data_IF_865833374497
#
_entry.id   IF_865833374497
#
_cell.length_a   1.000
_cell.length_b   1.000
_cell.length_c   1.000
_cell.angle_alpha   90.00
_cell.angle_beta   90.00
_cell.angle_gamma   90.00
#
_symmetry.space_group_name_H-M   'P 1'
#
loop_
_entity.id
_entity.type
_entity.pdbx_description
1 polymer ?
#
# COMPACT_ATOMS: atom_id res chain seq x y z
N UNK A 1 -29.49 33.31 -20.92
CA UNK A 1 -28.49 32.02 -21.36
C UNK A 1 -28.56 31.65 -20.20
N UNK A 2 -29.11 30.69 -19.53
CA UNK A 2 -28.78 29.67 -18.41
C UNK A 2 -27.92 28.66 -18.99
N UNK A 3 -26.92 29.05 -18.24
CA UNK A 3 -25.44 28.24 -18.21
C UNK A 3 -26.26 26.71 -17.29
N UNK A 4 -26.59 26.05 -17.58
CA UNK A 4 -26.73 24.62 -17.20
C UNK A 4 -25.72 23.74 -16.49
N UNK A 5 -25.28 24.06 -15.09
CA UNK A 5 -24.49 23.51 -14.42
C UNK A 5 -24.73 21.70 -14.43
N UNK A 6 -24.22 21.20 -15.52
CA UNK A 6 -23.46 20.08 -16.01
C UNK A 6 -22.82 19.56 -14.62
N UNK A 7 -23.16 19.44 -13.69
CA UNK A 7 -22.55 18.67 -12.54
C UNK A 7 -21.30 18.07 -13.47
N UNK A 8 -20.17 18.21 -13.23
CA UNK A 8 -19.02 17.54 -13.58
C UNK A 8 -18.60 16.35 -13.02
N UNK A 9 -19.41 15.27 -13.34
CA UNK A 9 -19.40 13.72 -13.31
C UNK A 9 -18.01 12.94 -13.34
N UNK A 10 -17.15 13.68 -14.07
CA UNK A 10 -15.64 12.93 -14.48
C UNK A 10 -14.96 13.51 -12.93
N UNK A 11 -15.09 13.78 -12.10
CA UNK A 11 -14.90 14.42 -11.11
C UNK A 11 -14.77 13.13 -10.19
N UNK A 12 -16.05 13.24 -9.40
CA UNK A 12 -16.52 12.40 -8.62
C UNK A 12 -15.96 10.69 -9.55
N UNK A 13 -16.27 10.50 -10.46
CA UNK A 13 -16.07 9.03 -11.20
C UNK A 13 -14.36 8.62 -10.84
N UNK A 14 -13.83 9.68 -11.52
CA UNK A 14 -12.54 9.03 -10.96
C UNK A 14 -11.76 9.09 -10.39
N UNK A 15 -12.34 9.66 -8.90
CA UNK A 15 -12.04 9.48 -7.29
C UNK A 15 -12.29 8.40 -7.29
N UNK A 16 -13.55 7.51 -7.44
CA UNK A 16 -14.16 6.58 -7.44
C UNK A 16 -13.33 5.44 -7.79
N UNK A 17 -12.86 5.43 -9.27
CA UNK A 17 -11.99 4.75 -9.96
C UNK A 17 -10.39 4.71 -9.34
N UNK A 18 -9.97 5.80 -9.06
CA UNK A 18 -8.58 5.83 -8.45
C UNK A 18 -8.92 4.79 -6.88
N UNK A 19 -9.71 5.19 -6.28
CA UNK A 19 -10.54 4.55 -4.84
C UNK A 19 -10.04 2.62 -5.22
N UNK A 20 -10.62 2.23 -6.06
CA UNK A 20 -11.66 0.53 -6.66
C UNK A 20 -10.10 0.16 -7.21
N UNK A 21 -9.71 0.91 -7.82
CA UNK A 21 -8.53 0.83 -8.71
C UNK A 21 -7.17 0.50 -8.06
N UNK A 22 -6.98 1.40 -7.03
CA UNK A 22 -5.86 1.00 -6.04
C UNK A 22 -5.79 0.18 -4.39
N UNK A 23 -7.46 0.18 -4.53
CA UNK A 23 -7.96 -0.99 -3.26
C UNK A 23 -7.73 -2.57 -3.93
N UNK A 24 -7.82 -2.68 -5.23
CA UNK A 24 -7.51 -3.92 -6.03
C UNK A 24 -6.25 -4.24 -6.49
N UNK A 25 -5.66 -3.03 -6.33
CA UNK A 25 -3.93 -3.36 -6.86
C UNK A 25 -3.31 -3.77 -5.38
N UNK A 26 -3.72 -3.29 -4.67
CA UNK A 26 -3.45 -3.20 -2.54
C UNK A 26 -3.50 -4.88 -2.74
N UNK A 27 -4.89 -4.72 -2.88
CA UNK A 27 -5.13 -6.16 -2.32
C UNK A 27 -4.93 -7.57 -2.79
N UNK A 28 -4.74 -7.38 -4.44
CA UNK A 28 -3.73 -8.19 -5.30
C UNK A 28 -2.38 -8.65 -4.45
N UNK A 29 -1.72 -7.29 -4.41
CA UNK A 29 -0.56 -7.50 -4.09
C UNK A 29 0.26 -8.10 -2.55
N UNK A 30 -1.33 -8.11 -1.46
CA UNK A 30 -1.04 -8.14 -0.34
C UNK A 30 -1.64 -9.56 -0.17
N UNK A 31 -2.48 -9.91 -0.62
CA UNK A 31 -3.03 -11.39 -0.49
C UNK A 31 -2.25 -12.56 -1.60
N UNK A 32 -1.40 -11.83 -2.33
CA UNK A 32 -0.64 -12.89 -2.85
C UNK A 32 0.90 -13.18 -1.90
N UNK A 33 1.12 -11.83 -1.30
CA UNK A 33 2.53 -11.53 -0.46
C UNK A 33 2.19 -11.89 1.00
N UNK A 34 1.43 -11.93 1.78
CA UNK A 34 1.40 -12.03 3.61
C UNK A 34 0.33 -12.64 3.96
N UNK A 35 -0.69 -13.72 3.26
CA UNK A 35 -1.21 -14.78 3.95
C UNK A 35 -1.27 -16.19 3.87
N UNK A 36 -0.05 -16.93 3.46
CA UNK A 36 -0.18 -17.80 3.23
C UNK A 36 1.10 -18.54 3.98
N UNK A 37 1.26 -19.05 5.04
CA UNK A 37 2.45 -19.67 6.16
C UNK A 37 3.82 -20.27 5.71
N UNK A 38 3.53 -20.32 4.01
CA UNK A 38 4.48 -20.66 3.23
C UNK A 38 5.06 -19.70 2.09
N UNK A 39 6.08 -19.14 2.32
CA UNK A 39 6.63 -18.39 0.91
C UNK A 39 6.34 -19.27 -0.05
N UNK A 40 5.68 -19.20 -1.16
CA UNK A 40 6.12 -19.55 -2.43
C UNK A 40 6.06 -18.59 -3.49
N UNK A 41 7.36 -17.74 -2.94
CA UNK A 41 7.22 -16.49 -3.77
C UNK A 41 8.64 -17.13 -5.02
N UNK A 42 8.30 -16.32 -5.72
CA UNK A 42 9.57 -15.68 -6.63
C UNK A 42 9.86 -14.45 -5.90
N UNK A 43 11.31 -14.53 -5.31
CA UNK A 43 11.57 -13.34 -4.83
C UNK A 43 11.78 -11.95 -5.36
N UNK A 44 11.43 -11.51 -6.79
CA UNK A 44 11.03 -10.63 -7.50
C UNK A 44 10.05 -9.82 -7.50
N UNK A 45 8.70 -10.01 -6.71
CA UNK A 45 7.41 -10.10 -7.42
C UNK A 45 7.00 -8.35 -6.48
N UNK A 46 7.55 -7.81 -5.30
CA UNK A 46 7.33 -6.45 -4.70
C UNK A 46 8.03 -5.92 -5.89
N UNK A 47 9.51 -6.21 -5.97
CA UNK A 47 10.20 -5.50 -6.56
C UNK A 47 9.79 -4.91 -8.27
N UNK A 48 8.78 -6.01 -8.89
CA UNK A 48 8.50 -5.76 -10.22
C UNK A 48 6.96 -4.67 -10.12
N UNK A 49 6.53 -5.10 -8.99
CA UNK A 49 5.50 -4.34 -8.50
C UNK A 49 5.53 -2.94 -8.86
N UNK A 50 6.70 -2.11 -7.35
CA UNK A 50 7.03 -1.16 -7.57
C UNK A 50 7.90 -0.67 -8.39
N UNK A 51 8.70 -1.22 -9.27
CA UNK A 51 8.72 -0.76 -10.34
C UNK A 51 8.21 -0.73 -11.74
N UNK A 52 7.42 -1.22 -11.85
CA UNK A 52 6.10 -1.30 -12.67
C UNK A 52 4.87 -0.28 -12.51
N UNK A 53 5.19 0.04 -11.42
CA UNK A 53 4.22 1.38 -10.44
C UNK A 53 4.85 2.24 -11.21
N UNK A 54 6.10 3.41 -10.65
CA UNK A 54 6.56 4.06 -11.00
C UNK A 54 7.04 4.25 -12.66
N UNK A 55 7.20 3.41 -13.41
CA UNK A 55 7.56 3.59 -14.93
C UNK A 55 5.90 3.56 -15.39
N UNK A 56 5.01 2.93 -15.71
CA UNK A 56 3.68 3.21 -15.73
C UNK A 56 3.08 4.60 -15.84
N UNK A 57 3.26 5.26 -14.58
CA UNK A 57 3.29 6.72 -14.26
C UNK A 57 3.91 7.41 -15.08
N UNK A 58 5.33 7.36 -15.54
CA UNK A 58 6.18 8.41 -16.02
C UNK A 58 5.57 8.01 -17.58
N UNK A 59 5.39 6.74 -18.11
CA UNK A 59 4.96 6.36 -19.52
C UNK A 59 3.58 7.29 -19.57
N UNK A 60 2.57 7.48 -18.76
CA UNK A 60 1.54 8.13 -18.59
C UNK A 60 1.45 9.43 -18.80
N UNK A 61 2.74 9.98 -18.33
CA UNK A 61 2.57 11.47 -17.89
C UNK A 61 3.21 12.06 -19.10
N UNK A 62 4.14 11.24 -19.94
CA UNK A 62 4.40 11.45 -21.65
C UNK A 62 3.43 11.60 -22.40
N UNK A 63 2.63 10.58 -22.40
CA UNK A 63 0.93 10.60 -23.03
C UNK A 63 0.15 11.71 -23.29
N UNK A 64 0.30 12.05 -21.80
CA UNK A 64 -0.07 13.48 -21.21
C UNK A 64 -1.98 13.21 -21.34
N UNK A 65 -2.38 11.82 -21.48
CA UNK A 65 -4.26 11.95 -21.33
C UNK A 65 -4.05 10.73 -20.09
N UNK A 66 -5.35 11.42 -19.60
CA UNK A 66 -6.45 10.82 -18.50
C UNK A 66 -6.90 9.70 -18.80
N UNK A 67 -7.57 9.64 -20.24
CA UNK A 67 -8.20 8.50 -20.60
C UNK A 67 -7.36 7.82 -21.44
N UNK A 68 -6.24 7.38 -21.70
CA UNK A 68 -4.84 6.54 -21.65
C UNK A 68 -4.78 5.91 -20.69
N UNK A 69 -4.55 6.09 -19.23
CA UNK A 69 -4.21 5.84 -17.97
C UNK A 69 -5.63 5.13 -17.66
N UNK A 70 -6.95 5.64 -17.59
CA UNK A 70 -7.73 4.51 -17.51
C UNK A 70 -8.25 3.38 -18.39
N UNK A 71 -8.18 3.19 -19.63
CA UNK A 71 -7.42 2.65 -20.46
C UNK A 71 -6.64 1.27 -20.09
N UNK A 72 -5.48 1.75 -19.74
CA UNK A 72 -4.44 0.78 -19.24
C UNK A 72 -4.91 -0.14 -18.30
N UNK A 73 -5.30 1.00 -16.94
CA UNK A 73 -6.49 0.13 -15.87
C UNK A 73 -7.43 -0.27 -16.06
N UNK A 74 -8.35 -0.07 -17.59
CA UNK A 74 -9.05 -1.22 -17.48
C UNK A 74 -8.66 -2.40 -18.43
N UNK A 75 -7.36 -3.05 -19.04
CA UNK A 75 -6.98 -3.90 -19.62
C UNK A 75 -6.02 -4.18 -18.58
N UNK A 76 -5.65 -3.54 -17.29
CA UNK A 76 -5.39 -4.32 -16.27
C UNK A 76 -6.14 -5.45 -15.68
N UNK A 77 -7.45 -4.70 -14.92
CA UNK A 77 -8.39 -5.37 -14.23
C UNK A 77 -9.05 -6.47 -15.00
N UNK A 78 -9.20 -6.23 -16.55
CA UNK A 78 -8.97 -7.92 -17.38
C UNK A 78 -8.33 -8.69 -17.52
N UNK A 79 -6.96 -8.40 -17.19
CA UNK A 79 -5.91 -9.12 -17.39
C UNK A 79 -6.08 -9.86 -16.21
N UNK A 80 -6.35 -9.30 -14.81
CA UNK A 80 -6.29 -9.79 -13.58
C UNK A 80 -7.82 -10.71 -13.57
N UNK A 81 -8.64 -10.37 -14.07
CA UNK A 81 -10.06 -10.92 -14.39
C UNK A 81 -9.82 -12.41 -14.89
N UNK A 82 -8.84 -12.17 -15.85
CA UNK A 82 -8.70 -13.37 -16.99
C UNK A 82 -8.05 -14.54 -16.02
N UNK A 83 -6.85 -13.89 -15.73
CA UNK A 83 -6.07 -15.26 -14.26
C UNK A 83 -6.97 -15.72 -13.57
N UNK A 84 -7.40 -14.96 -12.81
CA UNK A 84 -8.49 -15.42 -11.55
C UNK A 84 -9.34 -16.86 -12.26
N UNK A 85 -9.97 -16.96 -13.80
CA UNK A 85 -10.73 -17.49 -14.53
C UNK A 85 -10.12 -18.87 -15.07
N UNK A 86 -8.52 -18.31 -15.10
CA UNK A 86 -8.02 -19.35 -16.56
C UNK A 86 -7.06 -19.78 -15.57
N UNK A 87 -6.57 -19.40 -14.63
CA UNK A 87 -5.19 -20.02 -14.40
C UNK A 87 -5.58 -21.42 -13.66
N UNK A 88 -5.10 -22.81 -13.93
CA UNK A 88 -5.13 -24.21 -13.72
C UNK A 88 -5.07 -24.31 -12.32
N UNK A 89 -6.11 -24.86 -11.19
CA UNK A 89 -5.98 -25.40 -10.19
C UNK A 89 -4.36 -25.92 -10.10
N UNK A 90 -4.22 -26.64 -10.56
CA UNK A 90 -3.39 -27.88 -10.15
C UNK A 90 -2.23 -27.85 -10.95
N UNK A 91 -1.61 -26.31 -11.37
CA UNK A 91 -0.69 -25.42 -12.09
C UNK A 91 0.63 -25.94 -11.58
N UNK A 92 1.99 -26.84 -13.02
CA UNK A 92 3.33 -26.51 -11.83
C UNK A 92 3.67 -25.76 -11.39
N UNK A 93 4.75 -25.95 -10.40
CA UNK A 93 5.19 -25.03 -10.05
C UNK A 93 6.13 -23.50 -10.83
N UNK A 94 6.55 -23.84 -11.55
CA UNK A 94 7.12 -22.84 -12.37
C UNK A 94 5.84 -21.85 -13.11
N UNK A 95 4.53 -22.66 -13.68
CA UNK A 95 3.58 -21.86 -13.97
C UNK A 95 3.33 -21.52 -12.96
N UNK A 96 2.83 -21.47 -11.48
CA UNK A 96 2.74 -20.56 -10.28
C UNK A 96 3.49 -19.35 -10.27
N UNK A 97 4.72 -19.38 -10.22
CA UNK A 97 5.90 -18.70 -10.27
C UNK A 97 5.94 -17.58 -11.76
N UNK A 98 5.58 -18.10 -12.35
CA UNK A 98 5.38 -17.35 -13.70
C UNK A 98 3.74 -16.47 -13.61
N UNK A 99 3.10 -17.13 -13.37
CA UNK A 99 1.42 -16.27 -12.85
C UNK A 99 1.90 -15.17 -11.91
N UNK A 100 2.87 -15.63 -10.99
CA UNK A 100 2.50 -14.16 -9.80
C UNK A 100 3.50 -13.47 -10.44
N UNK A 101 4.46 -13.35 -11.26
CA UNK A 101 5.02 -12.09 -11.86
C UNK A 101 4.28 -11.55 -12.46
N UNK A 102 3.24 -12.71 -13.36
CA UNK A 102 2.54 -11.54 -14.29
C UNK A 102 1.23 -10.89 -13.84
N UNK A 103 0.45 -11.24 -12.10
CA UNK A 103 -0.08 -10.90 -11.56
C UNK A 103 0.76 -9.55 -10.62
N UNK A 104 1.74 -9.92 -9.97
CA UNK A 104 2.43 -8.61 -9.74
C UNK A 104 2.84 -7.21 -10.51
N UNK A 105 3.15 -7.61 -11.37
CA UNK A 105 3.05 -6.74 -13.02
C UNK A 105 2.36 -6.31 -13.25
N UNK A 106 1.11 -6.45 -13.15
CA UNK A 106 -0.26 -6.18 -13.79
C UNK A 106 -0.40 -5.24 -12.75
N UNK A 107 -0.57 -5.37 -11.64
CA UNK A 107 -0.84 -4.73 -10.22
C UNK A 107 -0.20 -3.70 -9.97
N UNK A 108 1.05 -3.96 -10.64
CA UNK A 108 2.38 -2.67 -10.23
C UNK A 108 1.18 -1.35 -11.19
N UNK A 109 1.40 -2.37 -12.11
CA UNK A 109 1.09 -1.08 -14.01
C UNK A 109 -0.48 -0.59 -13.14
N UNK A 110 -1.61 -1.09 -12.45
CA UNK A 110 -2.74 -0.97 -12.15
C UNK A 110 -2.67 0.14 -11.26
N UNK A 111 -1.57 0.48 -10.27
CA UNK A 111 -1.53 1.07 -9.36
C UNK A 111 -1.12 2.65 -10.30
N UNK A 112 -0.02 2.34 -11.15
CA UNK A 112 0.25 3.50 -11.25
C UNK A 112 -0.08 4.17 -12.30
N UNK A 113 -1.15 3.45 -13.19
CA UNK A 113 -1.93 4.12 -13.93
C UNK A 113 -3.19 4.86 -13.07
N UNK A 114 -4.04 4.44 -11.87
CA UNK A 114 -4.99 4.89 -11.28
C UNK A 114 -4.18 6.17 -10.23
N UNK A 115 -2.98 5.99 -10.48
CA UNK A 115 -1.94 7.30 -9.55
C UNK A 115 -1.42 8.20 -10.76
N UNK A 116 -1.44 8.20 -11.84
CA UNK A 116 -1.27 8.84 -13.16
C UNK A 116 -2.43 9.63 -13.86
N UNK A 117 -4.01 8.87 -13.73
CA UNK A 117 -4.93 9.06 -13.90
C UNK A 117 -5.99 10.24 -13.56
N UNK A 118 -5.74 10.36 -11.82
CA UNK A 118 -5.64 10.87 -10.79
C UNK A 118 -5.24 11.93 -10.31
N UNK A 119 -3.78 12.25 -10.35
CA UNK A 119 -2.87 13.09 -10.04
C UNK A 119 -2.90 14.34 -10.31
N UNK A 120 -2.83 15.13 -9.50
CA UNK A 120 -3.41 16.86 -9.70
C UNK A 120 -4.59 17.37 -9.59
N UNK A 121 -5.71 16.32 -8.98
CA UNK A 121 -7.39 16.67 -8.56
C UNK A 121 -6.92 15.91 -7.31
N UNK A 122 -7.38 17.10 -6.33
CA UNK A 122 -7.73 17.15 -4.80
C UNK A 122 -8.20 15.73 -4.28
N UNK A 123 -9.48 15.28 -4.74
CA UNK A 123 -10.53 14.35 -4.73
C UNK A 123 -9.63 13.27 -5.02
N UNK A 124 -8.67 13.23 -6.33
CA UNK A 124 -8.20 11.73 -6.31
C UNK A 124 -7.31 11.39 -5.71
N UNK A 125 -6.07 12.52 -5.07
CA UNK A 125 -4.81 12.05 -4.44
C UNK A 125 -5.62 11.66 -3.49
N UNK A 126 -6.88 12.05 -2.44
CA UNK A 126 -7.11 11.51 -1.26
C UNK A 126 -7.62 9.89 -1.65
N UNK A 127 -8.07 9.84 -2.64
CA UNK A 127 -8.96 8.25 -2.98
C UNK A 127 -8.65 7.27 -3.47
N UNK A 128 -7.02 7.92 -3.76
CA UNK A 128 -5.76 6.69 -4.53
C UNK A 128 -5.65 6.45 -3.15
N UNK A 129 -5.42 7.14 -2.32
CA UNK A 129 -4.06 7.00 -0.87
C UNK A 129 -5.40 6.31 -0.09
N UNK A 130 -6.59 6.42 0.11
CA UNK A 130 -7.39 5.43 0.74
C UNK A 130 -7.77 4.43 0.23
N UNK A 131 -8.31 4.10 -1.17
CA UNK A 131 -8.43 2.71 -1.55
C UNK A 131 -7.31 1.75 -1.50
N UNK A 132 -5.68 2.80 -1.90
CA UNK A 132 -4.30 1.90 -1.24
C UNK A 132 -3.96 1.14 0.11
N UNK A 133 -4.54 2.38 0.98
CA UNK A 133 -4.00 1.97 2.16
C UNK A 133 -5.18 1.15 3.55
N UNK A 134 -6.45 1.32 2.83
CA UNK A 134 -7.57 0.45 3.19
C UNK A 134 -7.06 -0.92 2.95
N UNK A 135 -7.24 -1.28 1.49
CA UNK A 135 -6.56 -2.54 0.96
C UNK A 135 -5.18 -2.97 1.60
N UNK A 136 -4.17 -2.37 2.19
CA UNK A 136 -3.12 -2.39 3.09
C UNK A 136 -3.25 -3.23 4.24
N UNK A 137 -4.57 -2.38 5.00
CA UNK A 137 -4.89 -2.85 6.39
C UNK A 137 -5.96 -4.00 6.38
N UNK A 138 -7.04 -4.14 5.51
CA UNK A 138 -7.70 -4.69 5.44
C UNK A 138 -7.39 -6.55 4.37
N UNK A 139 -5.93 -6.21 3.95
CA UNK A 139 -6.10 -7.35 2.68
C UNK A 139 -5.78 -8.81 3.51
N UNK A 140 -5.65 -9.17 5.05
CA UNK A 140 -5.03 -9.93 5.81
C UNK A 140 -6.29 -10.89 6.27
N UNK A 141 -7.52 -9.51 6.72
CA UNK A 141 -8.55 -9.84 7.08
C UNK A 141 -9.70 -10.70 5.82
N UNK A 142 -9.45 -10.13 4.39
CA UNK A 142 -10.13 -10.74 3.49
C UNK A 142 -9.74 -11.90 3.35
N UNK A 143 -8.63 -12.78 3.34
CA UNK A 143 -7.56 -13.99 3.21
C UNK A 143 -8.48 -15.03 4.20
N UNK A 144 -8.53 -14.96 5.12
CA UNK A 144 -9.29 -15.77 6.04
C UNK A 144 -10.64 -15.95 6.10
N UNK A 145 -11.51 -15.08 5.65
CA UNK A 145 -13.15 -15.16 5.86
C UNK A 145 -13.63 -15.26 4.87
N UNK A 146 -14.15 -16.44 4.10
CA UNK A 146 -15.44 -16.44 3.04
C UNK A 146 -16.27 -17.76 3.21
N UNK A 147 -17.75 -17.28 3.30
CA UNK A 147 -18.47 -18.50 3.37
C UNK A 147 -18.73 -18.65 2.06
N UNK A 148 -18.07 -18.87 0.77
CA UNK A 148 -18.40 -18.83 -0.60
C UNK A 148 -16.92 -19.75 -1.19
N UNK A 149 -16.37 -21.02 -0.96
CA UNK A 149 -15.85 -21.59 -1.25
C UNK A 149 -15.71 -22.00 -2.78
N UNK A 150 -14.98 -20.91 -3.61
CA UNK A 150 -14.74 -21.74 -4.85
C UNK A 150 -13.47 -20.75 -5.64
N UNK A 151 -12.74 -21.37 -5.63
CA UNK A 151 -11.44 -20.53 -6.43
C UNK A 151 -10.46 -19.56 -5.22
N UNK A 152 -9.33 -20.77 -4.86
CA UNK A 152 -8.20 -20.21 -4.04
C UNK A 152 -7.46 -18.64 -4.79
N UNK A 153 -8.02 -17.64 -5.86
CA UNK A 153 -7.02 -17.10 -6.13
C UNK A 153 -7.70 -16.23 -5.62
N UNK A 154 -6.74 -14.92 -4.42
CA UNK A 154 -6.54 -13.95 -4.12
C UNK A 154 -7.21 -12.83 -4.27
N UNK A 155 -8.66 -12.61 -5.57
CA UNK A 155 -9.19 -10.84 -5.29
C UNK A 155 -10.69 -11.40 -4.85
N UNK A 156 -11.52 -10.52 -4.48
CA UNK A 156 -13.23 -10.47 -4.48
C UNK A 156 -13.40 -10.44 -6.03
N UNK A 157 -14.38 -11.09 -6.24
CA UNK A 157 -14.98 -11.11 -7.67
C UNK A 157 -16.10 -8.97 -7.70
N UNK A 158 -16.46 -9.42 -6.77
CA UNK A 158 -17.29 -8.00 -6.04
C UNK A 158 -15.85 -6.89 -6.69
N UNK A 159 -15.47 -7.09 -5.98
CA UNK A 159 -14.00 -5.75 -6.29
C UNK A 159 -13.23 -6.19 -7.20
N UNK A 160 -13.51 -6.68 -8.38
CA UNK A 160 -12.59 -6.94 -9.49
C UNK A 160 -13.93 -6.23 -10.46
N UNK A 161 -15.52 -6.65 -10.45
CA UNK A 161 -16.44 -5.59 -11.11
C UNK A 161 -17.01 -4.67 -10.65
N UNK A 162 -16.45 -4.13 -9.14
CA UNK A 162 -16.90 -2.44 -8.76
C UNK A 162 -15.42 -1.67 -9.45
N UNK A 163 -14.30 -2.81 -9.64
CA UNK A 163 -13.29 -1.71 -10.45
C UNK A 163 -13.25 -1.46 -11.55
N UNK A 164 -13.78 -2.80 -12.32
CA UNK A 164 -13.64 -2.83 -13.95
C UNK A 164 -14.70 -1.84 -14.44
N UNK A 165 -15.97 -1.51 -13.98
CA UNK A 165 -17.39 -0.77 -14.28
C UNK A 165 -16.95 0.58 -14.37
N UNK A 166 -16.03 0.80 -13.25
CA UNK A 166 -15.95 2.32 -12.78
C UNK A 166 -14.67 3.07 -13.63
N UNK A 167 -13.73 2.27 -13.76
CA UNK A 167 -12.24 2.40 -14.82
C UNK A 167 -12.53 2.62 -16.22
N UNK A 168 -13.69 1.60 -16.38
CA UNK A 168 -14.31 1.73 -18.01
C UNK A 168 -15.32 3.42 -17.94
N UNK A 169 -15.97 3.61 -16.69
CA UNK A 169 -16.95 4.54 -16.67
C UNK A 169 -16.36 5.82 -17.00
N UNK A 170 -14.41 5.82 -16.38
CA UNK A 170 -13.77 6.50 -15.63
C UNK A 170 -12.88 7.23 -17.51
N UNK A 171 -12.77 6.20 -18.16
CA UNK A 171 -12.45 6.01 -19.05
C UNK A 171 -13.37 6.86 -20.32
N UNK A 172 -14.85 6.48 -20.25
CA UNK A 172 -15.47 7.09 -21.53
C UNK A 172 -15.77 8.38 -20.86
N UNK A 173 -16.09 8.89 -19.91
CA UNK A 173 -16.57 10.62 -19.26
C UNK A 173 -14.91 11.21 -19.30
N UNK A 174 -13.76 10.57 -19.09
CA UNK A 174 -12.59 11.45 -19.25
C UNK A 174 -12.13 12.67 -21.01
N UNK A 175 -12.06 13.46 -20.57
CA UNK A 175 -12.00 14.58 -21.92
C UNK A 175 -10.63 14.95 -22.59
N UNK A 176 -11.43 14.41 -23.91
CA UNK A 176 -9.60 14.43 -24.74
C UNK A 176 -9.11 15.79 -24.46
N UNK A 177 -7.96 15.81 -24.11
CA UNK A 177 -6.82 17.08 -23.86
C UNK A 177 -6.75 17.19 -22.22
N UNK A 178 -7.69 16.56 -21.41
CA UNK A 178 -7.55 16.79 -19.58
C UNK A 178 -5.57 15.79 -19.68
N UNK A 179 -4.97 16.92 -19.68
CA UNK A 179 -3.47 16.48 -19.10
C UNK A 179 -3.20 15.73 -18.09
N UNK A 180 -2.38 14.79 -17.99
CA UNK A 180 -1.72 14.44 -16.53
C UNK A 180 -0.54 15.00 -16.03
N UNK A 181 -0.40 15.24 -14.98
CA UNK A 181 0.42 16.17 -14.47
C UNK A 181 1.76 16.15 -15.38
N UNK A 182 2.37 17.36 -16.01
CA UNK A 182 3.62 16.91 -17.12
C UNK A 182 4.90 16.46 -15.85
N UNK A 183 5.30 15.61 -16.70
CA UNK A 183 6.75 14.87 -16.15
C UNK A 183 7.57 15.86 -16.14
N UNK A 184 8.29 15.97 -15.08
CA UNK A 184 9.82 16.10 -14.71
C UNK A 184 10.78 15.26 -15.21
N UNK A 185 11.34 15.59 -16.39
CA UNK A 185 11.92 14.45 -17.00
C UNK A 185 13.23 13.45 -15.89
N UNK A 186 13.78 14.50 -14.55
CA UNK A 186 14.45 14.11 -14.30
C UNK A 186 14.15 13.43 -13.19
N UNK A 187 12.60 13.63 -13.08
CA UNK A 187 12.17 12.75 -11.56
C UNK A 187 11.62 11.70 -11.81
N UNK A 188 11.77 10.88 -12.92
CA UNK A 188 11.10 9.45 -13.43
C UNK A 188 12.15 8.56 -12.86
N UNK A 189 13.16 9.10 -13.23
CA UNK A 189 14.72 8.49 -13.50
C UNK A 189 15.21 8.36 -11.94
N UNK A 190 15.08 9.05 -10.69
CA UNK A 190 15.23 9.38 -9.11
C UNK A 190 14.40 8.70 -8.80
N UNK A 191 12.47 8.09 -9.16
CA UNK A 191 11.88 7.58 -8.57
C UNK A 191 11.80 6.47 -8.65
N UNK A 192 12.07 5.96 -10.50
CA UNK A 192 12.55 4.53 -10.66
C UNK A 192 13.69 4.11 -10.04
N UNK A 193 14.49 4.81 -10.21
CA UNK A 193 15.75 4.18 -9.19
C UNK A 193 16.12 3.82 -7.85
N UNK A 194 15.34 5.16 -7.27
CA UNK A 194 14.79 4.42 -5.47
C UNK A 194 13.69 3.34 -5.47
N UNK A 195 12.72 3.64 -6.00
CA UNK A 195 11.74 2.17 -6.31
C UNK A 195 12.46 1.00 -6.75
N UNK A 196 13.62 1.13 -7.45
CA UNK A 196 14.13 -0.50 -7.46
C UNK A 196 15.51 -0.37 -6.45
N UNK A 197 16.19 0.58 -5.63
CA UNK A 197 16.73 0.18 -4.61
C UNK A 197 16.12 -0.01 -3.03
N UNK A 198 15.19 0.42 -3.46
CA UNK A 198 14.25 0.36 -2.11
C UNK A 198 13.48 -1.09 -1.87
N UNK A 199 13.42 -1.54 -3.08
CA UNK A 199 12.76 -2.60 -3.08
C UNK A 199 13.97 -3.93 -3.17
N UNK A 200 14.60 -3.74 -3.97
CA UNK A 200 15.88 -4.53 -3.84
C UNK A 200 16.73 -4.90 -2.74
N UNK A 201 17.36 -3.44 -2.05
CA UNK A 201 17.14 -3.55 -1.00
C UNK A 201 16.92 -4.33 0.10
N UNK A 202 15.27 -3.95 0.48
CA UNK A 202 14.39 -4.25 1.42
C UNK A 202 14.55 -6.05 0.96
N UNK A 203 14.11 -6.68 -0.14
CA UNK A 203 14.31 -7.53 -0.22
C UNK A 203 15.34 -8.23 0.17
N UNK A 204 16.86 -7.84 -0.21
CA UNK A 204 18.07 -8.30 1.01
C UNK A 204 17.94 -8.15 2.59
N UNK A 205 17.77 -7.33 2.72
CA UNK A 205 17.64 -7.42 4.04
C UNK A 205 16.57 -7.71 4.75
N UNK A 206 15.98 -8.82 3.84
CA UNK A 206 14.82 -9.32 5.24
C UNK A 206 15.38 -11.19 4.58
N UNK A 207 15.65 -11.18 3.56
CA UNK A 207 16.55 -12.46 3.62
C UNK A 207 17.73 -12.59 4.96
N UNK A 208 18.39 -11.66 5.19
CA UNK A 208 19.67 -11.40 6.18
C UNK A 208 19.05 -11.28 7.28
N UNK A 209 17.34 -11.25 7.67
CA UNK A 209 16.91 -11.15 8.81
C UNK A 209 16.51 -12.95 9.04
N UNK A 210 15.66 -13.60 8.52
CA UNK A 210 15.68 -14.86 8.15
C UNK A 210 16.27 -15.21 8.16
N UNK A 211 18.05 -15.53 7.45
CA UNK A 211 19.07 -16.31 7.84
C UNK A 211 19.42 -16.27 9.14
N UNK A 212 19.70 -15.10 9.63
CA UNK A 212 19.85 -14.86 11.14
C UNK A 212 18.64 -15.09 12.35
N UNK A 213 17.72 -15.59 12.04
CA UNK A 213 16.73 -15.49 13.27
C UNK A 213 16.96 -16.89 13.71
N UNK A 214 17.75 -17.55 13.84
CA UNK A 214 18.18 -18.64 14.19
C UNK A 214 19.30 -18.61 15.10
N UNK A 215 19.89 -17.38 14.65
CA UNK A 215 21.40 -17.51 15.56
C UNK A 215 21.29 -17.01 16.89
N UNK A 216 21.95 -16.65 17.40
CA UNK A 216 22.37 -16.16 19.05
C UNK A 216 21.59 -14.63 18.97
N UNK A 217 20.83 -14.66 20.18
CA UNK A 217 20.16 -13.61 20.54
C UNK A 217 20.51 -12.17 20.11
N UNK A 218 21.72 -11.78 20.83
CA UNK A 218 22.67 -10.85 20.26
C UNK A 218 22.51 -10.39 18.96
N UNK A 219 23.12 -11.40 18.18
CA UNK A 219 22.98 -11.46 16.59
C UNK A 219 21.82 -11.23 16.37
N UNK A 220 20.85 -12.19 16.14
CA UNK A 220 19.20 -11.96 15.42
C UNK A 220 18.94 -10.41 16.07
N UNK A 221 19.31 -9.72 16.73
CA UNK A 221 18.88 -8.49 17.40
C UNK A 221 19.80 -7.24 16.75
N UNK A 222 21.22 -7.49 16.50
CA UNK A 222 21.86 -6.82 15.77
C UNK A 222 21.42 -6.66 14.01
N UNK A 223 21.12 -8.12 13.46
CA UNK A 223 20.54 -7.79 12.26
C UNK A 223 19.32 -6.91 11.94
N UNK A 224 18.22 -7.69 12.91
CA UNK A 224 17.20 -7.24 13.13
C UNK A 224 16.87 -5.19 13.20
N UNK A 225 17.40 -4.61 14.07
CA UNK A 225 17.85 -3.75 14.63
C UNK A 225 18.81 -2.58 13.22
N UNK A 226 19.80 -3.55 12.95
CA UNK A 226 20.44 -3.17 11.74
C UNK A 226 19.53 -2.75 10.25
N UNK A 227 18.23 -4.17 9.86
CA UNK A 227 17.84 -4.12 8.90
C UNK A 227 16.59 -2.68 9.22
N UNK A 228 15.97 -2.80 10.24
CA UNK A 228 15.51 -1.78 10.76
C UNK A 228 15.91 -0.04 10.31
N UNK A 229 17.04 -0.19 10.80
CA UNK A 229 17.55 1.27 10.78
C UNK A 229 17.82 1.49 8.79
N UNK A 230 18.20 0.65 8.50
CA UNK A 230 18.73 0.81 6.90
C UNK A 230 17.52 0.63 6.42
N UNK A 231 16.04 0.44 6.93
CA UNK A 231 14.80 0.49 6.35
C UNK A 231 14.44 2.50 6.10
N UNK A 232 14.66 2.55 7.61
CA UNK A 232 14.57 4.49 7.33
C UNK A 232 15.38 5.07 6.92
N UNK A 233 16.55 4.67 7.10
CA UNK A 233 17.90 5.55 6.44
C UNK A 233 17.68 5.17 4.67
N UNK A 234 17.05 4.35 4.11
CA UNK A 234 16.77 4.15 2.76
C UNK A 234 15.51 5.16 2.47
N UNK A 235 14.93 5.06 3.04
CA UNK A 235 13.82 5.92 3.08
C UNK A 235 14.11 7.37 2.78
N UNK A 236 14.48 8.04 3.73
CA UNK A 236 15.37 8.93 3.89
C UNK A 236 16.19 9.50 3.04
N UNK A 237 17.13 8.48 2.32
CA UNK A 237 18.17 8.56 1.58
C UNK A 237 16.94 9.04 0.03
N UNK A 238 16.26 7.96 -0.20
CA UNK A 238 15.14 8.32 -1.09
C UNK A 238 14.18 9.52 -1.24
N UNK A 239 13.95 9.76 0.14
CA UNK A 239 13.85 11.57 0.12
C UNK A 239 14.47 12.85 -0.54
N UNK A 240 15.45 12.38 0.05
CA UNK A 240 16.55 13.08 -0.03
C UNK A 240 16.53 13.84 -1.61
N UNK A 241 16.44 12.87 -2.44
CA UNK A 241 16.71 12.96 -3.93
C UNK A 241 15.26 13.22 -4.62
N UNK A 242 14.41 13.79 -3.85
CA UNK A 242 12.55 14.45 -4.75
C UNK A 242 13.36 15.42 -3.86
N UNK A 243 12.09 16.24 -4.84
CA UNK A 243 11.48 17.93 -4.90
C UNK A 243 11.32 18.19 -3.52
N UNK A 244 11.96 19.26 -2.73
CA UNK A 244 11.47 19.87 -1.55
C UNK A 244 10.28 19.49 -1.07
N UNK A 245 9.38 19.52 -0.17
CA UNK A 245 8.32 18.71 0.16
C UNK A 245 7.60 17.86 0.27
N UNK A 246 8.28 17.02 -1.04
CA UNK A 246 7.99 15.49 -1.45
C UNK A 246 8.64 14.24 -0.36
N UNK A 247 9.66 14.82 0.00
CA UNK A 247 10.46 13.72 0.64
C UNK A 247 9.41 13.22 2.09
N UNK A 248 8.36 14.36 2.63
CA UNK A 248 7.53 14.05 3.62
C UNK A 248 6.76 12.36 3.28
N UNK A 249 6.41 12.59 2.68
CA UNK A 249 5.19 11.25 1.50
C UNK A 249 6.19 9.77 2.02
N UNK A 250 7.26 9.45 1.30
CA UNK A 250 7.78 8.43 1.73
C UNK A 250 7.87 7.76 3.23
N UNK A 251 8.98 8.51 3.83
CA UNK A 251 8.89 8.82 5.46
C UNK A 251 7.69 8.32 6.01
N UNK A 252 6.70 9.14 6.04
CA UNK A 252 4.89 8.80 6.35
C UNK A 252 5.19 7.29 6.06
N UNK A 253 4.84 6.89 5.15
CA UNK A 253 4.14 5.83 4.55
C UNK A 253 5.10 4.11 5.40
N UNK A 254 6.75 4.59 5.73
CA UNK A 254 7.43 4.08 6.13
C UNK A 254 7.04 3.59 7.70
N UNK A 255 6.63 5.21 8.31
CA UNK A 255 6.46 5.36 9.62
C UNK A 255 4.49 4.59 10.01
N UNK A 256 4.01 4.73 8.88
CA UNK A 256 2.40 3.95 9.05
C UNK A 256 2.94 2.38 8.85
N UNK A 257 3.93 1.90 7.88
CA UNK A 257 3.65 0.43 7.57
C UNK A 257 4.09 0.16 8.61
N UNK A 258 5.25 0.01 9.51
CA UNK A 258 6.00 -0.29 10.25
C UNK A 258 4.54 -0.32 11.72
N UNK A 259 4.38 1.00 11.84
CA UNK A 259 3.20 1.17 12.83
C UNK A 259 2.17 0.17 13.06
N UNK A 260 1.27 0.02 11.36
CA UNK A 260 0.39 -0.51 11.46
C UNK A 260 0.47 -2.55 11.08
N UNK A 261 1.61 -2.80 11.31
CA UNK A 261 1.54 -4.28 10.45
C UNK A 261 1.39 -4.87 11.72
N UNK A 262 1.63 -4.59 13.07
CA UNK A 262 1.23 -5.75 14.08
C UNK A 262 -0.39 -5.81 14.17
N UNK A 263 -0.87 -4.63 13.72
CA UNK A 263 -2.41 -4.85 13.42
C UNK A 263 -2.65 -5.86 12.27
N UNK A 264 -2.38 -5.69 11.01
CA UNK A 264 -2.68 -6.55 10.17
C UNK A 264 -2.14 -7.59 10.04
N UNK A 265 -1.05 -8.08 10.81
CA UNK A 265 -1.05 -9.96 11.25
C UNK A 265 -2.30 -10.09 12.55
N UNK A 266 -2.35 -8.81 13.26
CA UNK A 266 -3.71 -9.42 13.53
C UNK A 266 -5.19 -9.29 13.58
N UNK A 267 -5.01 -9.09 12.32
CA UNK A 267 -6.39 -8.66 11.65
C UNK A 267 -6.03 -9.92 10.50
N UNK A 268 -5.50 -10.80 10.25
CA UNK A 268 -4.82 -12.26 9.17
C UNK A 268 -5.26 -13.17 10.68
N UNK A 269 -5.94 -13.34 11.94
CA UNK A 269 -6.29 -14.18 13.06
C UNK A 269 -7.39 -14.94 12.58
N UNK A 270 -7.94 -15.97 13.17
CA UNK A 270 -9.22 -16.66 12.69
C UNK A 270 -10.27 -16.28 13.13
N UNK A 271 -10.16 -15.03 14.72
CA UNK A 271 -10.95 -14.90 15.10
C UNK A 271 -11.76 -13.28 15.12
N UNK A 272 -11.25 -12.89 13.99
CA UNK A 272 -11.26 -11.42 13.82
C UNK A 272 -12.91 -10.93 13.65
N UNK A 273 -13.32 -9.96 14.13
CA UNK A 273 -14.56 -9.41 14.26
C UNK A 273 -15.08 -8.83 12.65
N UNK A 274 -15.90 -9.72 11.81
CA UNK A 274 -16.18 -9.16 10.97
C UNK A 274 -16.61 -7.55 10.46
N UNK A 275 -16.70 -6.91 11.10
CA UNK A 275 -16.79 -5.12 10.85
C UNK A 275 -15.48 -4.44 11.05
N UNK A 276 -14.55 -5.41 11.36
CA UNK A 276 -12.86 -4.89 11.65
C UNK A 276 -12.30 -3.99 10.10
N UNK A 277 -12.65 -4.56 9.15
CA UNK A 277 -12.18 -4.53 7.90
C UNK A 277 -12.98 -2.88 7.32
N UNK A 278 -14.10 -3.10 7.84
CA UNK A 278 -15.32 -1.80 7.48
C UNK A 278 -14.55 -0.28 8.37
N UNK A 279 -14.88 -0.65 9.52
CA UNK A 279 -13.69 0.26 10.71
C UNK A 279 -12.60 0.81 9.76
N UNK A 280 -11.65 -0.18 9.53
CA UNK A 280 -10.44 0.31 8.89
C UNK A 280 -10.70 1.37 8.26
N UNK A 281 -11.45 1.07 6.97
CA UNK A 281 -12.03 1.66 5.95
C UNK A 281 -12.57 2.95 6.32
N UNK A 282 -13.30 2.97 6.93
CA UNK A 282 -14.00 4.59 7.61
C UNK A 282 -13.02 5.02 8.46
N UNK A 283 -12.31 4.48 9.23
CA UNK A 283 -11.15 5.60 10.00
C UNK A 283 -10.35 6.15 8.95
N UNK A 284 -9.73 5.11 7.80
CA UNK A 284 -8.55 5.78 6.83
C UNK A 284 -9.14 7.10 5.96
N UNK A 285 -10.76 6.98 5.81
CA UNK A 285 -11.17 8.02 5.46
C UNK A 285 -10.94 9.46 6.36
N UNK A 286 -12.10 9.05 7.59
CA UNK A 286 -12.04 10.23 8.06
C UNK A 286 -10.73 10.95 9.32
N UNK A 287 -9.98 9.98 8.82
CA UNK A 287 -8.10 10.24 9.07
C UNK A 287 -7.25 11.34 7.73
N UNK A 288 -7.90 11.06 6.77
CA UNK A 288 -7.75 11.63 5.68
C UNK A 288 -8.30 13.07 5.76
N UNK A 289 -9.25 13.04 5.76
CA UNK A 289 -10.63 14.16 5.98
C UNK A 289 -9.79 15.23 6.94
N UNK A 290 -9.29 14.48 7.88
CA UNK A 290 -9.24 15.47 8.89
C UNK A 290 -7.47 15.90 8.34
N UNK A 291 -6.58 15.85 7.51
CA UNK A 291 -5.60 16.05 7.44
C UNK A 291 -5.12 17.68 6.82
N UNK A 292 -6.50 18.46 5.86
CA UNK A 292 -6.45 19.50 5.79
C UNK A 292 -6.86 20.59 7.16
N UNK A 293 -7.11 19.86 8.24
CA UNK A 293 -7.36 20.84 9.15
C UNK A 293 -6.25 20.88 10.33
N UNK A 294 -5.50 19.20 10.13
CA UNK A 294 -4.53 19.08 11.07
C UNK A 294 -3.12 18.81 9.93
N UNK A 295 -2.06 19.51 9.44
CA UNK A 295 -1.23 19.37 8.13
C UNK A 295 -0.23 18.98 9.46
N UNK A 296 -0.05 18.10 9.96
CA UNK A 296 0.91 17.49 10.90
C UNK A 296 1.21 16.03 10.83
N UNK A 297 2.43 15.16 9.63
CA UNK A 297 2.00 13.84 9.57
C UNK A 297 2.66 13.08 10.92
N UNK A 298 3.35 13.85 11.31
CA UNK A 298 4.11 13.52 13.17
C UNK A 298 2.97 13.08 14.11
N UNK A 299 2.09 14.11 13.78
CA UNK A 299 0.82 13.58 15.09
C UNK A 299 -0.03 12.09 14.35
N UNK A 300 -0.72 12.35 13.21
CA UNK A 300 -1.15 10.78 12.79
C UNK A 300 -0.03 9.92 13.32
N UNK A 301 1.26 9.51 13.01
CA UNK A 301 1.85 8.59 13.29
C UNK A 301 2.01 8.22 14.92
N UNK A 302 2.21 9.70 15.81
CA UNK A 302 2.45 9.61 16.57
C UNK A 302 0.82 8.50 17.49
N UNK A 303 -0.18 8.81 16.93
CA UNK A 303 -1.30 8.12 17.32
C UNK A 303 -1.62 7.16 16.82
N UNK A 304 -0.98 6.98 15.70
CA UNK A 304 -0.43 5.19 15.56
C UNK A 304 0.21 4.41 16.37
N UNK A 305 1.22 5.22 16.70
CA UNK A 305 2.19 4.36 17.58
C UNK A 305 1.81 4.11 19.17
N UNK A 306 1.51 4.87 19.46
CA UNK A 306 0.78 5.15 21.21
C UNK A 306 -0.11 4.05 20.94
N UNK A 307 -1.20 3.38 20.13
CA UNK A 307 -2.16 2.77 19.83
C UNK A 307 -0.99 1.30 19.69
N UNK A 308 -0.21 1.27 18.85
CA UNK A 308 0.57 -0.23 18.59
C UNK A 308 1.57 -0.23 20.08
N UNK A 309 1.94 0.89 20.27
CA UNK A 309 2.57 0.76 21.81
C UNK A 309 1.21 0.19 23.09
N UNK A 310 0.73 0.76 23.44
CA UNK A 310 -0.38 -0.25 24.26
C UNK A 310 -0.65 -1.00 24.07
N UNK A 311 -1.12 -1.28 22.92
CA UNK A 311 -1.58 -2.64 22.52
C UNK A 311 -0.05 -4.09 22.40
N UNK A 312 0.58 -3.63 22.78
CA UNK A 312 1.69 -5.06 23.22
C UNK A 312 2.11 -5.18 24.62
N UNK A 313 1.80 -3.44 24.85
CA UNK A 313 1.84 -3.53 26.60
C UNK A 313 0.79 -4.50 27.38
N UNK A 314 -0.28 -4.40 26.79
CA UNK A 314 -1.95 -4.67 27.70
C UNK A 314 -2.15 -5.19 26.48
N UNK A 315 -2.24 -6.62 25.81
CA UNK A 315 -2.82 -7.65 24.88
C UNK A 315 -4.38 -7.46 25.79
N UNK A 316 -4.59 -7.78 26.87
CA UNK A 316 -5.41 -7.96 27.10
C UNK A 316 -6.76 -6.97 26.69
N UNK A 317 -6.14 -5.48 27.08
CA UNK A 317 -7.39 -4.79 26.80
C UNK A 317 -7.42 -4.60 25.18
N UNK A 318 -6.64 -5.30 24.04
CA UNK A 318 -6.76 -5.18 22.37
C UNK A 318 -6.74 -6.84 21.84
N UNK A 319 -6.81 -7.69 22.58
CA UNK A 319 -7.29 -8.93 22.22
C UNK A 319 -8.66 -8.78 20.99
N UNK A 320 -9.68 -8.57 21.28
CA UNK A 320 -10.99 -9.06 20.69
C UNK A 320 -12.27 -8.04 20.81
N UNK A 321 -13.25 -7.79 20.10
CA UNK A 321 -14.19 -7.28 20.33
C UNK A 321 -14.18 -5.67 20.45
N UNK A 322 -15.18 -5.11 20.72
CA UNK A 322 -15.15 -3.44 20.90
C UNK A 322 -13.76 -3.22 20.73
N UNK A 323 -12.71 -3.42 22.26
CA UNK A 323 -11.25 -2.74 22.11
C UNK A 323 -10.44 -2.64 20.78
N UNK A 324 -10.67 -4.10 19.91
CA UNK A 324 -10.16 -4.38 18.86
C UNK A 324 -10.62 -3.36 17.92
N UNK A 325 -11.75 -2.80 17.82
CA UNK A 325 -12.29 -1.94 16.83
C UNK A 325 -12.19 -0.46 17.40
N UNK A 326 -11.96 -0.18 18.32
CA UNK A 326 -10.93 0.87 18.38
C UNK A 326 -9.62 0.89 18.56
N UNK A 327 -8.74 -0.08 18.64
CA UNK A 327 -7.59 0.07 18.05
C UNK A 327 -6.96 -0.03 16.92
N UNK A 328 -8.31 -1.01 15.72
CA UNK A 328 -8.05 -0.29 14.41
C UNK A 328 -8.38 0.83 14.21
N UNK A 329 -9.44 1.76 14.70
CA UNK A 329 -9.92 2.77 14.48
C UNK A 329 -8.96 3.95 14.35
N UNK A 330 -8.15 4.11 15.76
CA UNK A 330 -7.05 4.99 15.90
C UNK A 330 -6.17 4.85 15.05
N UNK A 331 -5.28 3.57 14.89
CA UNK A 331 -4.11 2.92 14.16
C UNK A 331 -4.38 3.31 12.49
N UNK A 332 -5.78 3.16 12.02
CA UNK A 332 -6.13 3.55 10.04
C UNK A 332 -6.46 5.05 10.29
N UNK A 333 -6.77 5.76 11.58
CA UNK A 333 -7.67 7.08 11.46
C UNK A 333 -5.84 7.69 11.63
N UNK A 334 -4.81 7.36 12.60
CA UNK A 334 -3.82 8.02 12.59
C UNK A 334 -3.27 7.93 11.34
N UNK A 335 -3.12 6.78 10.74
CA UNK A 335 -1.65 6.47 9.50
C UNK A 335 -2.66 7.34 8.26
N UNK A 336 -3.82 7.66 8.61
CA UNK A 336 -4.76 7.91 7.20
C UNK A 336 -4.91 10.06 7.70
N UNK A 337 -4.29 10.20 8.70
CA UNK A 337 -4.14 11.29 8.98
C UNK A 337 -2.44 11.58 8.54
N UNK A 338 -1.73 10.91 8.66
CA UNK A 338 -0.25 11.21 8.54
C UNK A 338 0.01 11.40 6.64
N UNK A 339 -0.35 10.39 6.02
CA UNK A 339 -0.60 10.20 4.24
C UNK A 339 -0.99 11.37 3.99
N UNK A 340 -2.21 11.23 4.60
CA UNK A 340 -2.90 12.66 4.50
C UNK A 340 -2.51 13.94 3.88
N UNK A 341 -1.95 14.14 5.44
CA UNK A 341 -1.23 15.78 5.66
C UNK A 341 0.60 15.45 4.14
N UNK A 342 0.79 14.72 4.54
CA UNK A 342 2.11 14.46 3.63
C UNK A 342 1.97 13.94 2.39
N UNK A 343 1.06 13.95 1.59
CA UNK A 343 0.65 14.21 0.18
C UNK A 343 1.43 14.51 -1.06
N UNK A 344 2.24 14.32 -1.52
CA UNK A 344 3.06 14.79 -2.57
C UNK A 344 2.21 15.25 -3.40
N UNK A 345 3.23 16.22 -4.50
CA UNK A 345 3.05 17.30 -4.85
C UNK A 345 3.12 16.45 -6.18
N UNK A 346 3.94 15.67 -6.08
CA UNK A 346 4.49 14.92 -7.93
C UNK A 346 3.72 13.49 -7.79
N UNK A 347 2.94 12.49 -9.29
CA UNK A 347 2.78 11.85 -9.19
C UNK A 347 3.36 10.22 -8.89
N UNK A 348 4.95 10.85 -9.36
CA UNK A 348 6.04 9.35 -9.38
C UNK A 348 6.14 9.48 -8.25
N UNK A 349 5.93 10.49 -7.29
CA UNK A 349 6.54 9.96 -5.66
C UNK A 349 5.47 9.73 -5.19
N UNK A 350 3.90 9.75 -5.39
CA UNK A 350 2.84 9.16 -4.86
C UNK A 350 2.88 7.55 -5.18
N UNK A 351 3.67 7.22 -6.29
CA UNK A 351 3.69 6.14 -7.02
C UNK A 351 4.21 5.00 -6.32
N UNK A 352 5.21 5.64 -5.61
CA UNK A 352 6.94 4.85 -5.14
C UNK A 352 6.20 5.11 -3.73
N UNK A 353 5.76 5.78 -3.41
CA UNK A 353 5.18 5.71 -1.90
C UNK A 353 3.88 4.84 -1.73
N UNK A 354 3.00 4.50 -2.50
CA UNK A 354 1.95 3.97 -2.54
C UNK A 354 2.56 2.20 -3.00
N UNK A 355 3.47 2.31 -3.45
CA UNK A 355 4.15 0.95 -3.82
C UNK A 355 5.24 0.61 -2.29
N UNK A 356 6.07 1.55 -1.74
CA UNK A 356 6.99 0.93 -0.55
C UNK A 356 5.81 -0.28 0.45
N UNK A 357 4.75 -0.02 0.88
CA UNK A 357 4.17 -1.23 1.39
C UNK A 357 4.62 -2.20 1.08
N UNK A 358 4.73 -3.09 -0.45
CA UNK A 358 4.49 -4.07 -0.31
C UNK A 358 6.41 -4.49 -0.89
N UNK A 359 6.56 -3.49 -0.84
CA UNK A 359 8.29 -3.59 -0.88
C UNK A 359 8.99 -3.42 0.17
N UNK A 360 8.19 -3.39 1.10
CA UNK A 360 8.65 -3.27 2.59
C UNK A 360 8.06 -4.27 3.30
N UNK A 361 6.95 -4.92 3.32
CA UNK A 361 6.11 -6.25 3.85
C UNK A 361 7.49 -7.10 3.91
N UNK A 362 8.33 -7.84 2.94
CA UNK A 362 9.40 -8.68 3.21
C UNK A 362 10.02 -8.71 4.83
N UNK A 363 10.81 -6.96 4.49
CA UNK A 363 11.51 -6.86 5.99
C UNK A 363 10.42 -6.77 7.38
N UNK A 364 9.92 -6.41 6.97
CA UNK A 364 8.83 -5.89 8.36
C UNK A 364 8.10 -7.31 8.86
N UNK A 365 7.80 -8.11 7.80
CA UNK A 365 7.41 -9.61 8.06
C UNK A 365 8.66 -10.45 8.74
N UNK A 366 9.93 -10.71 8.06
CA UNK A 366 10.70 -11.13 8.71
C UNK A 366 11.47 -10.94 10.06
N UNK A 367 11.07 -9.35 10.57
CA UNK A 367 11.48 -8.92 11.94
C UNK A 367 9.86 -9.61 12.66
N UNK A 368 9.35 -9.64 12.07
CA UNK A 368 7.54 -10.58 13.13
C UNK A 368 7.74 -11.83 13.09
N UNK A 369 8.81 -12.51 11.97
CA UNK A 369 8.61 -13.77 12.54
C UNK A 369 10.00 -14.32 13.31
N UNK A 370 10.85 -13.47 13.81
CA UNK A 370 12.16 -13.89 14.39
C UNK A 370 11.16 -14.55 15.77
N UNK A 371 12.21 -15.36 16.27
CA UNK A 371 11.84 -16.28 17.55
C UNK A 371 11.87 -15.14 18.83
N UNK A 372 11.14 -14.34 19.18
CA UNK A 372 11.54 -13.41 20.06
C UNK A 372 10.07 -13.16 20.84
N UNK A 373 10.15 -12.24 22.37
CA UNK A 373 8.90 -11.68 22.74
C UNK A 373 8.30 -11.29 21.79
N UNK A 374 6.70 -10.99 21.45
CA UNK A 374 6.25 -9.93 20.78
C UNK A 374 6.54 -8.72 21.35
N UNK A 375 6.69 -8.81 22.76
CA UNK A 375 6.69 -7.05 22.99
C UNK A 375 8.11 -6.38 22.60
N UNK A 376 9.28 -7.14 22.10
CA UNK A 376 10.40 -6.51 22.12
C UNK A 376 10.37 -6.24 20.87
N UNK A 377 9.72 -6.99 19.88
CA UNK A 377 9.55 -6.82 18.45
C UNK A 377 8.58 -5.62 18.18
N UNK A 378 7.58 -5.74 19.09
CA UNK A 378 6.33 -4.16 18.66
C UNK A 378 7.50 -2.98 18.83
N UNK A 379 7.91 -3.48 20.24
CA UNK A 379 9.36 -2.41 20.93
C UNK A 379 9.71 -1.62 19.85
N UNK A 380 10.45 -2.55 18.90
CA UNK A 380 11.24 -2.24 17.75
C UNK A 380 10.74 -1.45 16.84
N UNK A 381 10.01 -2.05 16.29
CA UNK A 381 8.63 -1.26 15.22
C UNK A 381 8.50 0.17 15.90
N UNK A 382 7.91 0.07 16.94
CA UNK A 382 7.47 1.37 17.42
C UNK A 382 8.61 2.40 17.64
N UNK A 383 10.23 1.96 18.09
CA UNK A 383 11.26 2.85 17.75
C UNK A 383 11.39 3.69 16.39
N UNK A 384 11.47 2.25 15.41
CA UNK A 384 11.71 2.58 13.95
C UNK A 384 10.55 3.81 13.53
N UNK A 385 9.59 3.31 13.79
CA UNK A 385 7.86 4.72 13.30
C UNK A 385 8.36 6.21 14.09
N UNK A 386 8.91 5.87 15.47
CA UNK A 386 8.93 7.14 15.84
C UNK A 386 9.97 7.69 15.41
N UNK A 387 11.22 7.19 14.79
CA UNK A 387 12.38 7.73 14.16
C UNK A 387 11.72 8.41 12.71
N UNK A 388 10.73 7.64 12.18
CA UNK A 388 9.98 8.31 10.75
C UNK A 388 9.06 9.25 11.21
N UNK A 389 8.62 9.23 12.21
CA UNK A 389 7.78 10.61 12.71
C UNK A 389 8.27 11.72 13.05
N UNK A 390 9.69 11.40 13.42
CA UNK A 390 10.77 12.41 14.22
C UNK A 390 11.25 13.34 12.25
N UNK A 391 11.41 12.62 11.73
CA UNK A 391 11.90 12.98 10.26
C UNK A 391 10.98 13.45 9.38
N UNK A 392 9.72 13.21 9.87
CA UNK A 392 8.43 13.96 8.63
C UNK A 392 8.21 15.45 9.09
N UNK A 393 8.86 15.48 10.53
CA UNK A 393 8.25 17.03 11.14
C UNK A 393 9.01 18.10 10.24
#
# INVERSE_FOLDING_TARGET
MATLTAARVDAPLAALAGLCATALAGVVLIVDGAVTVAPVHHDSTPIVAAVLAVVAVAGLQHSGSRRTGWAIATGCVLVLGSIRYIAPSDAAADTRSALQIVVAATAGILLGAAVAATWGRVGGQWAVVAGGWSAFLAAAAAGNGRPFESLRWTVPQWLLAIALVTVVAAALVAQPGMRVQRADPRMWTVAVGAALALSVGYRLLADRVDAEAASSTVRMWLFTGGALLLLVIGAEVAARFLPPGDGAFPMAVTGAIVTAYPLVVALGGPDVSGWAPAVAIVAVVLGLRAAPRMPRPELGLAVALVTTAVAALWPDLAADGWPLLVRVALIAAGTGLALGSALPGSAPVAALGLSLPFAALPVVGAVWSIPADPKLIVGALVVTGAVCAWQVR
#
